data_IF_376825305320
#
_entry.id   IF_376825305320
#
_cell.length_a   1.000
_cell.length_b   1.000
_cell.length_c   1.000
_cell.angle_alpha   90.00
_cell.angle_beta   90.00
_cell.angle_gamma   90.00
#
_symmetry.space_group_name_H-M   'P 1'
#
loop_
_entity.id
_entity.type
_entity.pdbx_description
1 polymer ?
#
# COMPACT_ATOMS: atom_id res chain seq x y z
N UNK A 1 -4.24 34.61 -10.53
CA UNK A 1 -3.62 33.34 -9.42
C UNK A 1 -5.09 32.34 -9.45
N UNK A 2 -4.57 31.17 -9.75
CA UNK A 2 -5.64 29.70 -9.59
C UNK A 2 -6.55 29.44 -8.42
N UNK A 3 -7.58 29.68 -8.45
CA UNK A 3 -8.17 29.05 -7.08
C UNK A 3 -8.38 28.01 -6.99
N UNK A 4 -7.56 27.09 -6.98
CA UNK A 4 -7.31 25.51 -6.48
C UNK A 4 -8.67 25.03 -6.21
N UNK A 5 -9.59 25.53 -5.14
CA UNK A 5 -10.32 24.30 -4.35
C UNK A 5 -11.66 24.24 -5.54
N UNK A 6 -12.03 25.74 -6.33
CA UNK A 6 -13.03 25.44 -6.67
C UNK A 6 -12.66 24.75 -8.19
N UNK A 7 -11.41 24.12 -8.25
CA UNK A 7 -11.17 22.66 -9.35
C UNK A 7 -11.31 21.98 -8.93
N UNK A 8 -11.20 21.51 -7.21
CA UNK A 8 -11.76 20.23 -6.50
C UNK A 8 -10.14 19.95 -6.24
N UNK A 9 -9.04 20.72 -5.69
CA UNK A 9 -7.94 20.46 -5.39
C UNK A 9 -7.99 20.70 -3.83
N UNK A 10 -6.78 20.62 -2.99
CA UNK A 10 -6.78 20.77 -1.31
C UNK A 10 -5.22 21.60 -1.66
N UNK A 11 -5.47 22.95 -2.00
CA UNK A 11 -3.74 23.66 -1.42
C UNK A 11 -3.23 23.70 0.04
N UNK A 12 -2.51 22.93 -0.28
CA UNK A 12 -2.12 22.66 0.99
C UNK A 12 -0.91 23.61 1.62
N UNK A 13 -0.27 24.35 0.81
CA UNK A 13 0.85 25.28 0.78
C UNK A 13 1.73 26.01 -0.05
N UNK A 14 1.85 26.87 0.16
CA UNK A 14 3.48 27.57 -0.84
C UNK A 14 4.94 27.97 0.09
N UNK A 15 5.89 28.11 -0.93
CA UNK A 15 6.81 28.17 -0.35
C UNK A 15 7.90 29.32 -0.92
N UNK A 16 8.95 30.35 -0.44
CA UNK A 16 9.89 30.85 -1.38
C UNK A 16 10.76 30.14 -2.07
N UNK A 17 10.97 29.36 -1.72
CA UNK A 17 12.49 28.41 -1.75
C UNK A 17 12.22 26.84 -1.20
N UNK A 18 13.22 25.86 -1.85
CA UNK A 18 13.30 24.57 -1.71
C UNK A 18 13.66 24.37 0.26
N UNK A 19 14.61 24.98 0.11
CA UNK A 19 14.54 24.97 1.85
C UNK A 19 13.33 25.01 2.61
N UNK A 20 12.94 25.89 2.64
CA UNK A 20 11.03 26.38 2.84
C UNK A 20 10.48 25.12 2.97
N UNK A 21 10.44 24.96 1.69
CA UNK A 21 9.43 23.67 1.43
C UNK A 21 9.68 22.32 1.65
N UNK A 22 10.75 21.99 1.46
CA UNK A 22 10.87 20.25 1.90
C UNK A 22 10.32 19.80 3.30
N UNK A 23 10.44 21.00 4.58
CA UNK A 23 9.81 20.30 5.63
C UNK A 23 8.24 20.15 5.44
N UNK A 24 7.91 21.34 5.35
CA UNK A 24 6.57 21.52 4.70
C UNK A 24 5.91 20.19 4.00
N UNK A 25 7.30 19.95 2.77
CA UNK A 25 6.07 18.69 2.09
C UNK A 25 6.30 17.29 2.22
N UNK A 26 7.29 17.09 3.62
CA UNK A 26 7.49 15.97 4.58
C UNK A 26 6.41 15.91 5.65
N UNK A 27 5.98 16.86 5.77
CA UNK A 27 4.93 17.30 6.54
C UNK A 27 3.58 16.71 6.18
N UNK A 28 3.00 17.63 4.74
CA UNK A 28 1.71 17.78 4.56
C UNK A 28 1.63 16.59 3.69
N UNK A 29 2.69 16.14 2.67
CA UNK A 29 3.10 14.77 2.03
C UNK A 29 2.18 14.75 0.46
N UNK A 30 2.34 15.92 0.10
CA UNK A 30 0.86 16.81 -0.95
C UNK A 30 1.27 15.27 -2.35
N UNK A 31 0.58 14.93 -2.96
CA UNK A 31 0.27 14.24 -4.04
C UNK A 31 0.63 14.90 -5.30
N UNK A 32 0.56 16.32 -5.58
CA UNK A 32 1.17 17.17 -6.63
C UNK A 32 2.17 18.12 -5.80
N UNK A 33 3.27 18.32 -6.33
CA UNK A 33 4.16 19.69 -6.33
C UNK A 33 4.61 20.13 -7.40
N UNK A 34 4.30 21.12 -7.87
CA UNK A 34 4.79 21.98 -8.65
C UNK A 34 6.16 23.63 -7.64
N UNK A 35 6.86 23.37 -8.74
CA UNK A 35 8.15 24.18 -8.62
C UNK A 35 8.61 24.93 -9.33
N UNK A 36 9.18 26.17 -9.40
CA UNK A 36 10.20 26.64 -10.16
C UNK A 36 11.60 26.03 -10.69
N UNK A 37 12.30 25.85 -11.16
CA UNK A 37 13.68 25.36 -11.36
C UNK A 37 14.59 26.45 -10.52
N UNK A 38 14.36 27.78 -10.54
CA UNK A 38 15.29 28.98 -10.44
C UNK A 38 14.82 29.68 -9.15
N UNK A 39 15.25 29.03 -7.56
CA UNK A 39 14.87 29.83 -6.53
C UNK A 39 15.95 29.70 -5.71
N UNK A 40 16.22 30.31 -4.90
CA UNK A 40 17.60 30.57 -3.70
C UNK A 40 17.30 29.87 -2.64
N UNK A 41 18.23 29.12 -2.45
CA UNK A 41 19.33 28.86 -1.57
C UNK A 41 19.46 26.94 -2.04
N UNK A 42 18.13 26.46 -2.35
CA UNK A 42 17.87 25.38 -2.97
C UNK A 42 16.93 25.24 -4.06
N UNK A 43 18.09 24.70 -5.21
CA UNK A 43 16.52 24.82 -6.85
C UNK A 43 15.45 23.95 -6.63
N UNK A 44 15.01 24.30 -7.83
CA UNK A 44 13.39 22.71 -7.78
C UNK A 44 14.10 21.86 -8.26
N UNK A 45 15.13 21.23 -9.15
CA UNK A 45 15.93 20.13 -9.29
C UNK A 45 16.04 19.37 -7.78
N UNK A 46 17.29 20.02 -7.28
CA UNK A 46 17.25 19.47 -5.78
C UNK A 46 16.11 19.02 -4.70
N UNK A 47 15.41 20.12 -4.91
CA UNK A 47 13.94 19.96 -4.20
C UNK A 47 13.11 18.31 -4.42
N UNK A 48 13.17 18.40 -6.16
CA UNK A 48 12.64 17.40 -6.63
C UNK A 48 13.66 15.96 -6.34
N UNK A 49 14.33 16.22 -6.24
CA UNK A 49 15.56 15.11 -6.03
C UNK A 49 15.09 14.40 -4.53
N UNK A 50 15.51 15.17 -3.38
CA UNK A 50 15.33 14.82 -2.40
C UNK A 50 13.45 14.03 -1.64
N UNK A 51 12.38 15.47 -2.23
CA UNK A 51 11.19 14.49 -2.25
C UNK A 51 10.97 13.38 -2.98
N UNK A 52 11.39 13.08 -4.07
CA UNK A 52 11.21 11.83 -4.99
C UNK A 52 12.29 10.71 -3.79
N UNK A 53 13.14 11.09 -3.11
CA UNK A 53 13.63 9.46 -2.34
C UNK A 53 12.89 9.65 -0.84
N UNK A 54 12.06 10.28 -0.78
CA UNK A 54 11.31 10.29 0.33
C UNK A 54 10.14 9.96 0.43
N UNK A 55 9.17 10.63 -0.72
CA UNK A 55 8.21 10.55 -1.00
C UNK A 55 7.73 10.10 -2.59
N UNK A 56 8.45 8.74 -3.20
CA UNK A 56 8.22 8.71 -3.99
C UNK A 56 7.26 8.83 -5.04
N UNK A 57 6.14 8.26 -4.43
CA UNK A 57 4.46 8.79 -4.94
C UNK A 57 4.28 10.42 -5.65
N UNK A 58 4.80 11.14 -4.40
CA UNK A 58 4.36 12.65 -5.08
C UNK A 58 5.00 13.25 -6.83
N UNK A 59 3.87 13.06 -7.34
CA UNK A 59 3.58 13.84 -8.77
C UNK A 59 4.24 15.28 -8.08
N UNK A 60 5.56 15.35 -9.22
CA UNK A 60 6.33 16.80 -9.35
C UNK A 60 6.39 17.47 -10.54
N UNK A 61 6.17 18.54 -10.78
CA UNK A 61 6.23 19.22 -11.91
C UNK A 61 6.59 20.62 -11.80
N UNK A 62 7.81 20.75 -13.04
CA UNK A 62 8.84 22.15 -12.94
C UNK A 62 8.36 22.77 -13.68
N UNK A 63 8.11 24.23 -13.05
CA UNK A 63 7.89 25.39 -14.13
C UNK A 63 9.45 25.73 -14.04
N UNK A 64 10.12 26.42 -15.80
CA UNK A 64 11.12 26.67 -16.42
C UNK A 64 10.69 27.76 -16.95
N UNK A 65 11.85 28.84 -16.97
CA UNK A 65 11.33 29.94 -17.52
C UNK A 65 12.50 30.34 -19.11
N UNK A 66 12.98 29.39 -19.11
CA UNK A 66 14.13 29.16 -20.26
C UNK A 66 14.26 27.55 -20.95
N UNK A 67 14.56 27.21 -21.71
CA UNK A 67 14.67 26.00 -22.91
C UNK A 67 15.78 25.65 -22.62
N UNK A 68 16.57 25.19 -21.52
CA UNK A 68 17.59 24.86 -21.24
C UNK A 68 17.45 23.35 -20.93
N UNK A 69 18.24 22.86 -21.98
CA UNK A 69 17.89 21.38 -22.35
C UNK A 69 18.71 20.33 -21.44
N UNK A 70 19.98 20.93 -20.57
CA UNK A 70 20.50 20.37 -19.39
C UNK A 70 19.18 20.16 -18.62
N UNK A 71 18.62 21.48 -18.02
CA UNK A 71 17.65 21.28 -16.80
C UNK A 71 16.43 20.09 -16.89
N UNK A 72 15.91 20.21 -18.41
CA UNK A 72 15.12 19.04 -18.86
C UNK A 72 15.52 17.51 -18.75
N UNK A 73 16.63 17.27 -19.26
CA UNK A 73 17.66 16.06 -18.54
C UNK A 73 17.39 15.60 -17.79
N UNK A 74 18.00 16.27 -16.77
CA UNK A 74 17.98 16.38 -15.18
C UNK A 74 16.83 15.97 -14.40
N UNK A 75 15.56 16.97 -15.24
CA UNK A 75 14.28 16.39 -14.55
C UNK A 75 13.92 15.09 -14.91
N UNK A 76 13.76 14.50 -16.23
CA UNK A 76 13.96 13.16 -16.39
C UNK A 76 14.54 12.42 -15.89
N UNK A 77 15.83 11.93 -15.17
CA UNK A 77 16.75 11.50 -14.47
C UNK A 77 16.12 11.25 -13.18
N UNK A 78 15.55 12.59 -12.40
CA UNK A 78 15.29 12.60 -10.95
C UNK A 78 13.68 11.95 -11.06
N UNK A 79 12.96 11.62 -12.42
CA UNK A 79 11.67 11.24 -12.47
C UNK A 79 10.44 12.40 -12.07
N UNK A 80 10.81 13.53 -12.50
CA UNK A 80 9.32 14.89 -12.49
C UNK A 80 8.99 14.18 -13.44
N UNK A 81 7.09 14.35 -13.00
CA UNK A 81 5.67 14.21 -13.75
C UNK A 81 5.91 15.04 -14.81
N UNK A 82 6.47 16.06 -14.97
CA UNK A 82 6.00 17.19 -15.96
C UNK A 82 6.72 18.36 -16.29
N UNK A 83 7.59 18.94 -17.18
CA UNK A 83 8.58 19.91 -17.27
C UNK A 83 7.44 21.02 -18.45
N UNK A 84 7.06 22.42 -17.54
CA UNK A 84 5.94 23.17 -18.37
C UNK A 84 6.97 24.53 -18.60
N UNK A 85 6.67 25.04 -19.69
CA UNK A 85 7.74 26.40 -19.81
C UNK A 85 6.65 27.38 -19.80
N UNK A 86 7.56 28.68 -18.58
CA UNK A 86 6.87 29.86 -18.93
C UNK A 86 7.35 30.44 -20.02
N UNK A 87 6.57 31.56 -20.28
CA UNK A 87 5.20 32.75 -19.43
C UNK A 87 4.35 30.62 -20.07
N UNK A 88 3.57 30.44 -18.29
CA UNK A 88 2.44 29.37 -18.74
C UNK A 88 1.05 30.60 -18.25
N UNK A 89 -0.28 29.90 -18.96
CA UNK A 89 -1.40 30.70 -18.51
C UNK A 89 -1.62 29.77 -17.64
N UNK A 90 -2.54 30.18 -16.89
CA UNK A 90 -3.40 30.00 -15.52
C UNK A 90 -4.31 28.22 -16.06
N UNK A 91 -5.37 28.47 -17.04
CA UNK A 91 -5.32 27.62 -17.68
C UNK A 91 -4.83 26.63 -18.59
N UNK A 92 -3.65 26.65 -18.76
CA UNK A 92 -2.79 25.66 -19.50
C UNK A 92 -2.12 24.94 -18.28
N UNK A 93 -1.56 25.51 -16.62
CA UNK A 93 -1.43 25.36 -16.10
C UNK A 93 -2.87 24.26 -14.88
N UNK A 94 -3.38 24.71 -15.24
CA UNK A 94 -4.49 23.45 -14.59
C UNK A 94 -4.75 22.41 -15.43
N UNK A 95 -4.73 22.56 -16.71
CA UNK A 95 -4.79 21.79 -17.45
C UNK A 95 -4.03 20.21 -17.57
N UNK A 96 -2.91 20.94 -16.92
CA UNK A 96 -1.51 20.35 -16.49
C UNK A 96 -1.29 19.50 -15.93
N UNK A 97 -2.07 20.16 -14.60
CA UNK A 97 -2.81 19.16 -13.29
C UNK A 97 -3.78 18.36 -13.06
N UNK A 98 -4.64 18.45 -14.49
CA UNK A 98 -5.77 17.86 -14.15
C UNK A 98 -5.58 16.72 -15.25
N UNK A 99 -4.49 16.57 -15.79
CA UNK A 99 -3.41 15.31 -16.10
C UNK A 99 -2.79 14.66 -15.25
N UNK A 100 -2.53 15.03 -14.58
CA UNK A 100 -1.40 14.61 -13.69
C UNK A 100 -2.69 13.99 -12.14
N UNK A 101 -3.08 14.81 -11.62
CA UNK A 101 -4.33 13.67 -11.08
C UNK A 101 -4.89 13.00 -11.76
N UNK A 102 -5.47 12.62 -12.71
CA UNK A 102 -5.94 11.66 -13.92
C UNK A 102 -5.03 10.70 -13.39
N UNK A 103 -3.91 10.65 -13.79
CA UNK A 103 -2.90 9.91 -13.50
C UNK A 103 -2.95 9.02 -12.04
N UNK A 104 -3.11 9.85 -11.36
CA UNK A 104 -3.14 9.47 -9.59
C UNK A 104 -4.28 8.83 -9.67
N UNK A 105 -5.26 8.98 -10.00
CA UNK A 105 -6.43 8.60 -9.73
C UNK A 105 -6.27 7.14 -10.22
N UNK A 106 -5.95 7.33 -11.82
CA UNK A 106 -5.85 5.82 -12.37
C UNK A 106 -5.07 4.75 -11.27
N UNK A 107 -3.87 4.81 -11.15
CA UNK A 107 -3.12 4.28 -10.28
C UNK A 107 -3.45 3.67 -9.02
N UNK A 108 -4.05 5.01 -8.09
CA UNK A 108 -4.69 4.59 -7.10
C UNK A 108 -5.98 3.25 -7.18
N UNK A 109 -7.05 3.58 -8.53
CA UNK A 109 -7.90 2.68 -8.68
C UNK A 109 -7.22 1.04 -9.04
N UNK A 110 -6.29 1.00 -9.84
CA UNK A 110 -5.60 -0.20 -10.17
C UNK A 110 -4.85 -0.69 -8.81
N UNK A 111 -4.62 0.23 -7.88
CA UNK A 111 -4.07 -0.61 -6.70
C UNK A 111 -4.96 -1.22 -5.77
N UNK A 112 -6.40 -0.54 -5.87
CA UNK A 112 -7.48 -1.07 -4.99
C UNK A 112 -7.81 -1.77 -5.47
N UNK A 113 -7.88 -2.66 -6.75
CA UNK A 113 -8.22 -3.16 -7.79
C UNK A 113 -7.41 -4.62 -6.98
N UNK A 114 -6.27 -4.34 -7.08
CA UNK A 114 -5.30 -5.66 -6.95
C UNK A 114 -5.61 -6.03 -5.80
N UNK A 115 -5.13 -4.82 -4.55
CA UNK A 115 -5.95 -5.35 -3.31
C UNK A 115 -6.60 -5.88 -3.01
N UNK A 116 -7.79 -5.86 -3.75
CA UNK A 116 -9.33 -6.36 -3.77
C UNK A 116 -9.08 -7.66 -3.99
N UNK A 117 -8.48 -8.26 -5.09
CA UNK A 117 -8.13 -9.36 -5.89
C UNK A 117 -7.43 -11.00 -4.46
N UNK A 118 -6.33 -9.70 -4.36
CA UNK A 118 -5.55 -10.74 -3.34
C UNK A 118 -6.28 -10.63 -2.11
N UNK A 119 -6.82 -10.20 -2.07
CA UNK A 119 -7.78 -9.94 -0.41
C UNK A 119 -8.69 -11.67 -1.05
N UNK A 120 -9.73 -11.37 -1.94
CA UNK A 120 -10.50 -12.55 -2.94
C UNK A 120 -9.64 -13.66 -2.65
N UNK A 121 -8.79 -13.62 -3.31
CA UNK A 121 -8.09 -14.91 -3.56
C UNK A 121 -7.32 -15.57 -1.85
N UNK A 122 -7.42 -14.58 -1.31
CA UNK A 122 -7.07 -14.81 0.35
C UNK A 122 -7.90 -15.72 1.42
N UNK A 123 -9.16 -14.97 1.01
CA UNK A 123 -10.24 -15.82 1.95
C UNK A 123 -10.95 -17.13 0.68
N UNK A 124 -10.56 -16.90 -0.49
CA UNK A 124 -10.84 -18.22 -1.04
C UNK A 124 -9.87 -19.12 -0.93
N UNK A 125 -8.59 -19.17 -0.19
CA UNK A 125 -7.90 -20.28 -0.12
C UNK A 125 -8.01 -20.95 1.74
N UNK A 126 -8.01 -20.01 2.22
CA UNK A 126 -8.96 -20.16 3.85
C UNK A 126 -10.12 -21.18 3.48
N UNK A 127 -11.29 -20.77 3.00
CA UNK A 127 -12.55 -21.48 2.97
C UNK A 127 -11.81 -22.88 2.17
N UNK A 128 -11.12 -22.81 1.31
CA UNK A 128 -11.33 -23.94 0.49
C UNK A 128 -9.95 -25.16 1.74
N UNK A 129 -9.44 -24.56 2.56
CA UNK A 129 -8.67 -25.04 3.11
C UNK A 129 -9.75 -25.45 4.41
N UNK A 130 -10.69 -24.56 4.89
CA UNK A 130 -11.59 -24.76 5.83
C UNK A 130 -12.80 -26.12 5.60
N UNK A 131 -13.11 -26.12 4.26
CA UNK A 131 -13.62 -27.37 3.43
C UNK A 131 -13.29 -28.56 3.44
N UNK A 132 -11.55 -28.35 3.19
CA UNK A 132 -11.03 -29.98 2.83
C UNK A 132 -10.88 -30.52 4.69
N UNK A 133 -10.31 -29.45 5.82
CA UNK A 133 -10.36 -30.23 6.94
C UNK A 133 -11.66 -30.29 7.65
N UNK A 134 -12.89 -29.94 7.60
CA UNK A 134 -14.16 -30.45 7.62
C UNK A 134 -14.66 -31.69 6.71
N UNK A 135 -13.80 -31.97 5.31
CA UNK A 135 -14.09 -33.04 4.84
C UNK A 135 -13.56 -34.47 5.70
N UNK A 136 -12.13 -33.95 6.00
CA UNK A 136 -11.11 -35.04 6.75
C UNK A 136 -11.72 -35.18 7.83
N UNK A 137 -11.94 -34.26 8.68
CA UNK A 137 -13.05 -34.36 10.18
C UNK A 137 -13.94 -35.33 10.19
N UNK A 138 -15.09 -35.51 9.21
CA UNK A 138 -16.18 -35.87 8.88
C UNK A 138 -15.82 -37.24 8.21
N UNK A 139 -14.46 -37.80 7.73
CA UNK A 139 -14.19 -38.60 7.38
C UNK A 139 -14.69 -39.39 6.00
N UNK A 140 -15.31 -37.75 5.62
CA UNK A 140 -15.26 -38.22 4.22
C UNK A 140 -15.15 -38.26 2.87
N UNK A 141 -13.64 -38.00 3.37
CA UNK A 141 -12.36 -38.32 1.97
C UNK A 141 -11.71 -39.56 2.18
N UNK A 142 -11.33 -40.09 1.20
CA UNK A 142 -10.54 -41.25 1.57
C UNK A 142 -8.77 -40.71 1.37
N UNK A 143 -7.85 -41.06 2.08
CA UNK A 143 -6.72 -41.27 2.82
C UNK A 143 -5.66 -40.44 1.62
N UNK A 144 -5.84 -41.00 0.13
CA UNK A 144 -5.31 -40.71 -1.05
C UNK A 144 -5.48 -39.38 -1.10
N UNK A 145 -6.60 -38.98 -1.18
CA UNK A 145 -7.13 -37.83 -1.86
C UNK A 145 -6.70 -36.85 -0.87
N UNK A 146 -6.68 -36.68 0.23
CA UNK A 146 -6.53 -36.33 1.45
C UNK A 146 -4.91 -35.87 1.18
N UNK A 147 -4.08 -36.89 0.87
CA UNK A 147 -3.12 -36.00 0.77
C UNK A 147 -2.64 -35.36 -0.62
N UNK A 148 -3.12 -35.83 -1.49
CA UNK A 148 -2.91 -34.89 -3.10
C UNK A 148 -3.61 -33.78 -2.78
N UNK A 149 -5.00 -33.13 -2.40
CA UNK A 149 -5.36 -31.95 -1.80
C UNK A 149 -4.72 -31.40 -0.84
N UNK A 150 -4.16 -31.86 0.12
CA UNK A 150 -3.46 -31.36 1.15
C UNK A 150 -2.60 -30.26 0.41
N UNK A 151 -1.63 -31.25 -0.16
CA UNK A 151 -0.60 -30.78 -1.22
C UNK A 151 -0.97 -29.56 -2.06
N UNK A 152 -2.05 -29.56 -2.87
CA UNK A 152 -2.38 -28.82 -3.12
C UNK A 152 -2.37 -27.21 -2.83
N UNK A 153 -3.08 -27.15 -1.50
CA UNK A 153 -3.98 -26.19 -0.08
C UNK A 153 -2.26 -26.15 0.22
N UNK A 154 -1.05 -26.46 0.20
CA UNK A 154 0.36 -26.09 1.04
C UNK A 154 0.35 -27.01 2.48
N UNK A 155 -0.63 -27.69 2.88
CA UNK A 155 -1.06 -28.60 3.80
C UNK A 155 -0.07 -29.44 3.96
N UNK A 156 1.16 -29.91 4.84
CA UNK A 156 1.55 -30.99 4.94
C UNK A 156 1.07 -32.07 5.85
N UNK A 157 0.76 -32.96 5.15
CA UNK A 157 -0.48 -34.01 5.74
C UNK A 157 0.02 -35.48 6.34
N UNK A 158 1.52 -35.40 5.59
CA UNK A 158 2.41 -36.60 6.32
C UNK A 158 3.20 -36.49 7.75
N UNK A 159 2.27 -37.02 9.05
CA UNK A 159 2.54 -37.40 10.22
C UNK A 159 2.57 -38.31 10.94
N UNK A 160 3.74 -38.69 11.88
CA UNK A 160 3.30 -40.25 12.64
C UNK A 160 2.00 -39.82 13.41
N UNK A 161 1.54 -39.12 14.02
CA UNK A 161 0.47 -38.74 14.69
C UNK A 161 -0.02 -37.43 14.43
N UNK A 162 -1.34 -37.48 14.80
CA UNK A 162 -2.57 -35.97 14.79
C UNK A 162 -2.72 -35.87 16.08
N UNK A 163 -2.75 -35.00 15.90
CA UNK A 163 -3.92 -34.20 17.26
C UNK A 163 -4.51 -32.81 17.43
N UNK A 164 -6.10 -32.51 17.70
CA UNK A 164 -7.07 -31.81 17.05
C UNK A 164 -6.62 -31.15 19.16
N UNK A 165 -7.14 -29.69 18.62
CA UNK A 165 -6.71 -29.08 19.81
C UNK A 165 -8.10 -27.50 19.28
N UNK A 166 -8.91 -27.77 20.68
CA UNK A 166 -10.04 -26.87 20.59
C UNK A 166 -9.36 -26.01 21.34
N UNK A 167 -9.42 -24.90 20.79
CA UNK A 167 -9.82 -23.45 21.34
C UNK A 167 -11.33 -22.99 21.95
N UNK A 168 -11.24 -22.46 22.91
CA UNK A 168 -12.77 -21.32 23.32
C UNK A 168 -12.58 -20.36 23.59
N UNK A 169 -12.13 -19.13 22.79
CA UNK A 169 -12.41 -18.27 23.50
C UNK A 169 -13.93 -17.29 24.17
N UNK A 170 -13.58 -17.23 25.62
CA UNK A 170 -14.57 -16.68 26.63
C UNK A 170 -14.53 -15.74 26.65
N UNK A 171 -15.11 -14.65 25.72
CA UNK A 171 -14.88 -13.35 26.61
C UNK A 171 -15.94 -13.07 27.51
N UNK A 172 -15.07 -12.56 28.39
CA UNK A 172 -16.23 -11.81 29.70
C UNK A 172 -16.24 -10.65 29.74
N UNK A 173 -17.58 -10.33 30.02
CA UNK A 173 -18.04 -9.19 29.36
C UNK A 173 -17.83 -7.81 30.30
N UNK A 174 -16.11 -7.21 30.02
CA UNK A 174 -16.19 -6.24 30.43
C UNK A 174 -16.60 -5.22 29.21
N UNK A 175 -16.41 -3.43 30.36
CA UNK A 175 -16.59 -2.59 28.82
C UNK A 175 -16.02 -1.96 28.59
N UNK A 176 -15.42 -2.37 27.73
CA UNK A 176 -13.79 -1.84 27.64
C UNK A 176 -13.83 -1.93 25.97
N UNK A 177 -13.12 -1.05 25.10
CA UNK A 177 -13.14 -1.32 23.63
C UNK A 177 -12.98 -2.36 22.76
N UNK A 178 -13.76 -3.04 21.87
CA UNK A 178 -13.38 -4.22 21.63
C UNK A 178 -12.69 -4.24 20.77
N UNK A 179 -11.87 -3.22 19.74
CA UNK A 179 -11.33 -3.43 18.88
C UNK A 179 -9.84 -3.68 19.07
N UNK A 180 -8.98 -3.70 20.07
CA UNK A 180 -7.98 -3.84 20.15
C UNK A 180 -7.56 -5.03 20.44
N UNK A 181 -8.40 -5.46 21.53
CA UNK A 181 -8.16 -6.84 22.39
C UNK A 181 -8.31 -8.30 21.53
N UNK A 182 -9.47 -7.98 20.55
CA UNK A 182 -10.05 -9.14 19.19
C UNK A 182 -8.51 -9.00 18.35
N UNK A 183 -8.05 -8.26 17.78
CA UNK A 183 -6.78 -8.11 17.38
C UNK A 183 -5.76 -8.45 17.31
N UNK A 184 -5.30 -8.29 18.75
CA UNK A 184 -4.37 -8.83 19.83
C UNK A 184 -3.86 -10.20 19.79
N UNK A 185 -5.81 -11.02 20.42
CA UNK A 185 -5.69 -12.21 20.15
C UNK A 185 -5.96 -13.22 18.93
N UNK A 186 -5.88 -12.55 17.84
CA UNK A 186 -5.90 -13.35 16.83
C UNK A 186 -4.85 -13.17 16.05
N UNK A 187 -3.56 -11.90 16.45
CA UNK A 187 -2.35 -11.98 16.08
C UNK A 187 -1.46 -12.96 17.20
N UNK A 188 -1.61 -13.27 18.44
CA UNK A 188 -1.24 -13.87 19.27
C UNK A 188 -1.38 -15.37 18.61
N UNK A 189 -2.93 -15.97 17.99
CA UNK A 189 -3.07 -17.17 17.66
C UNK A 189 -2.30 -17.17 16.29
N UNK A 190 -2.19 -16.29 15.64
CA UNK A 190 -1.75 -16.59 14.52
C UNK A 190 -0.08 -16.75 14.71
N UNK A 191 0.76 -16.33 15.04
CA UNK A 191 2.04 -16.56 15.99
C UNK A 191 1.74 -17.72 16.72
N UNK A 192 1.00 -18.22 17.48
CA UNK A 192 1.55 -19.90 17.56
C UNK A 192 0.86 -20.52 16.85
N UNK A 193 0.45 -20.71 15.48
CA UNK A 193 0.34 -21.34 14.17
C UNK A 193 1.34 -21.40 13.53
N UNK A 194 2.28 -20.20 13.88
CA UNK A 194 3.40 -19.55 13.21
C UNK A 194 4.64 -20.33 13.55
N UNK A 195 5.09 -21.18 15.13
CA UNK A 195 5.87 -21.82 15.56
C UNK A 195 5.86 -23.34 15.44
N UNK A 196 6.74 -23.31 14.71
CA UNK A 196 7.35 -24.53 14.06
C UNK A 196 8.05 -25.18 14.98
N UNK A 197 7.67 -26.12 15.46
CA UNK A 197 8.47 -26.74 16.38
C UNK A 197 9.09 -28.22 15.74
N UNK A 198 10.31 -27.17 15.61
CA UNK A 198 11.37 -28.86 14.48
C UNK A 198 11.13 -30.72 15.50
N UNK A 199 10.53 -30.78 16.09
CA UNK A 199 10.51 -31.73 16.61
C UNK A 199 8.92 -32.69 16.93
N UNK A 200 8.45 -31.80 16.35
CA UNK A 200 6.60 -32.13 16.60
C UNK A 200 5.87 -31.30 15.27
N UNK A 201 5.94 -32.18 14.64
CA UNK A 201 4.86 -31.40 13.32
C UNK A 201 3.62 -32.19 14.28
N UNK A 202 2.69 -30.49 14.49
CA UNK A 202 1.68 -30.51 14.91
C UNK A 202 1.07 -29.66 13.76
N UNK A 203 0.04 -30.47 13.01
CA UNK A 203 -0.72 -30.00 11.96
C UNK A 203 -1.80 -29.13 12.51
N UNK A 204 -2.19 -28.33 12.34
CA UNK A 204 -3.20 -27.71 12.25
C UNK A 204 -4.46 -27.17 13.60
N UNK A 205 -4.10 -25.67 14.26
CA UNK A 205 -5.03 -25.37 15.24
C UNK A 205 -6.21 -24.89 14.05
N UNK A 206 -7.35 -25.89 14.52
CA UNK A 206 -9.24 -25.58 14.26
C UNK A 206 -9.48 -24.35 14.58
N UNK A 207 -9.87 -22.72 14.52
CA UNK A 207 -10.69 -21.93 15.30
C UNK A 207 -12.11 -22.04 14.75
N UNK A 208 -13.12 -22.49 15.76
CA UNK A 208 -14.76 -22.35 15.51
C UNK A 208 -14.77 -21.23 16.76
#
# INVERSE_FOLDING_TARGET
SINWEMHGYDFVGEASDGELALPMILEKKPDILITDIKMPFMDGLELSEQVKKVLPATKIMILSGYNEFDYAKMAIKIGVTDYLLKPISSEKLLDAVNKVAEEIRKEQSEKEQMNQYAREMQENKESEKFQFFNQVFAGSMPFGECLEQGKQLGIEISAEGYCVILFKIIMIDHPMDYSEDIVSATEDIENLSAVSYTHLTLPTILLV
#
